data_IF_975233730617
#
_entry.id   IF_975233730617
#
_cell.length_a   1.000
_cell.length_b   1.000
_cell.length_c   1.000
_cell.angle_alpha   90.00
_cell.angle_beta   90.00
_cell.angle_gamma   90.00
#
_symmetry.space_group_name_H-M   'P 1'
#
loop_
_entity.id
_entity.type
_entity.pdbx_description
1 polymer ?
#
# COMPACT_ATOMS: atom_id res chain seq x y z
N UNK A 1 23.18 22.73 -6.77
CA UNK A 1 23.19 21.43 -6.25
C UNK A 1 22.15 21.45 -5.19
N UNK A 2 20.56 20.82 -5.66
CA UNK A 2 20.02 20.51 -4.37
C UNK A 2 20.04 18.88 -3.68
N UNK A 3 19.73 19.28 -2.71
CA UNK A 3 20.08 18.00 -2.23
C UNK A 3 19.49 17.71 -0.59
N UNK A 4 17.89 16.87 -0.90
CA UNK A 4 17.09 16.87 0.32
C UNK A 4 17.46 14.98 0.80
N UNK A 5 17.15 14.65 2.51
CA UNK A 5 16.84 13.38 2.91
C UNK A 5 15.54 13.69 3.33
N UNK A 6 14.54 13.06 3.32
CA UNK A 6 13.22 13.12 3.63
C UNK A 6 13.10 11.47 4.30
N UNK A 7 13.02 11.20 5.48
CA UNK A 7 12.96 10.07 6.41
C UNK A 7 11.73 10.17 6.56
N UNK A 8 11.25 8.65 6.11
CA UNK A 8 9.84 7.66 6.69
C UNK A 8 9.41 8.03 8.12
N UNK A 9 7.90 8.47 7.91
CA UNK A 9 7.58 8.49 9.00
C UNK A 9 7.62 7.98 10.74
N UNK A 10 8.13 7.96 11.31
CA UNK A 10 7.80 6.87 12.54
C UNK A 10 6.41 7.11 13.00
N UNK A 11 6.09 5.71 14.05
CA UNK A 11 4.16 5.62 14.25
C UNK A 11 4.16 6.97 15.15
N UNK A 12 5.21 6.92 16.09
CA UNK A 12 5.07 8.52 17.27
C UNK A 12 4.82 9.88 16.07
N UNK A 13 5.29 9.90 15.08
CA UNK A 13 5.31 11.12 13.95
C UNK A 13 3.87 11.65 13.65
N UNK A 14 2.80 10.43 13.50
CA UNK A 14 1.24 10.15 13.50
C UNK A 14 0.61 10.75 14.73
N UNK A 15 0.09 11.88 13.96
CA UNK A 15 -0.79 12.10 15.19
C UNK A 15 -1.81 11.58 15.87
N UNK A 16 -2.01 11.14 17.35
CA UNK A 16 -2.64 9.55 17.59
C UNK A 16 -3.88 9.77 17.59
N UNK A 17 -4.91 11.16 17.51
CA UNK A 17 -6.14 11.53 16.94
C UNK A 17 -6.24 10.93 15.69
N UNK A 18 -5.32 10.76 14.48
CA UNK A 18 -5.54 10.79 13.76
C UNK A 18 -6.16 9.20 13.44
N UNK A 19 -5.07 8.31 13.66
CA UNK A 19 -4.84 6.91 13.92
C UNK A 19 -6.48 6.36 14.51
N UNK A 20 -6.62 7.32 15.50
CA UNK A 20 -7.94 6.49 16.28
C UNK A 20 -9.60 7.41 15.65
N UNK A 21 -9.23 8.19 14.75
CA UNK A 21 -10.40 8.89 14.33
C UNK A 21 -10.95 7.92 12.85
N UNK A 22 -9.59 7.63 11.74
CA UNK A 22 -9.83 6.91 10.84
C UNK A 22 -10.27 5.14 11.45
N UNK A 23 -9.35 4.64 12.18
CA UNK A 23 -9.74 3.69 12.37
C UNK A 23 -11.75 3.31 13.17
N UNK A 24 -11.64 4.61 13.76
CA UNK A 24 -13.56 4.85 13.98
C UNK A 24 -14.19 4.96 12.68
N UNK A 25 -13.76 6.08 11.70
CA UNK A 25 -14.60 6.15 10.44
C UNK A 25 -14.72 4.86 9.55
N UNK A 26 -13.43 4.04 9.55
CA UNK A 26 -13.57 2.72 9.30
C UNK A 26 -15.15 2.20 9.30
N UNK A 27 -15.09 1.60 10.76
CA UNK A 27 -15.69 0.53 11.55
C UNK A 27 -16.61 1.10 11.26
N UNK A 28 -17.70 2.37 11.02
CA UNK A 28 -18.46 3.20 11.88
C UNK A 28 -19.25 2.92 9.92
N UNK A 29 -18.34 3.51 9.09
CA UNK A 29 -18.51 3.10 7.59
C UNK A 29 -19.37 1.86 6.94
N UNK A 30 -18.45 0.87 7.89
CA UNK A 30 -18.91 -0.87 7.52
C UNK A 30 -19.60 -0.67 7.90
N UNK A 31 -20.23 -0.75 9.46
CA UNK A 31 -21.50 -1.25 10.08
C UNK A 31 -22.62 -0.15 9.58
N UNK A 32 -22.46 0.81 8.86
CA UNK A 32 -23.57 1.85 8.40
C UNK A 32 -23.58 1.45 6.88
N UNK A 33 -22.92 0.75 6.69
CA UNK A 33 -23.05 -0.08 4.99
C UNK A 33 -23.63 -1.39 4.79
N UNK A 34 -23.93 -1.58 6.14
CA UNK A 34 -24.13 -2.84 6.52
C UNK A 34 -25.57 -3.93 5.95
N UNK A 35 -26.77 -2.24 5.19
CA UNK A 35 -27.63 -2.96 4.56
C UNK A 35 -27.41 -3.54 3.28
N UNK A 36 -26.64 -2.08 2.59
CA UNK A 36 -26.54 -1.97 1.22
C UNK A 36 -25.45 -3.36 0.95
N UNK A 37 -24.26 -4.17 1.54
CA UNK A 37 -23.37 -4.74 1.74
C UNK A 37 -24.38 -6.25 1.93
N UNK A 38 -24.89 -6.47 2.58
CA UNK A 38 -26.18 -7.92 2.53
C UNK A 38 -27.09 -7.77 1.31
N UNK A 39 -27.67 -6.33 1.33
CA UNK A 39 -28.65 -6.43 -0.64
C UNK A 39 -27.79 -6.97 -1.56
N UNK A 40 -26.58 -6.53 -1.61
CA UNK A 40 -25.87 -6.78 -2.89
C UNK A 40 -24.91 -8.22 -3.15
N UNK A 41 -24.87 -8.56 -1.13
CA UNK A 41 -24.47 -9.72 -1.28
C UNK A 41 -25.90 -10.68 -1.64
N UNK A 42 -27.27 -10.89 -1.61
CA UNK A 42 -28.16 -11.13 -1.51
C UNK A 42 -28.05 -11.57 -3.06
N UNK A 43 -28.44 -10.14 -4.22
CA UNK A 43 -27.95 -10.48 -5.47
C UNK A 43 -27.79 -10.74 -6.27
N UNK A 44 -26.09 -10.35 -6.04
CA UNK A 44 -25.48 -11.59 -6.54
C UNK A 44 -25.04 -12.60 -5.96
N UNK A 45 -25.44 -13.70 -5.01
CA UNK A 45 -26.01 -14.96 -4.64
C UNK A 45 -27.09 -15.30 -3.98
N UNK A 46 -28.24 -15.17 -5.20
CA UNK A 46 -29.70 -15.06 -4.64
C UNK A 46 -30.07 -16.53 -4.56
N UNK A 47 -29.14 -17.68 -4.81
CA UNK A 47 -29.92 -19.10 -4.92
C UNK A 47 -28.70 -19.97 -5.25
N UNK A 48 -29.03 -21.27 -4.38
CA UNK A 48 -27.49 -22.05 -4.30
C UNK A 48 -27.02 -22.31 -5.73
N UNK A 49 -27.75 -22.36 -6.65
CA UNK A 49 -27.21 -22.17 -8.38
C UNK A 49 -25.98 -21.70 -8.87
N UNK A 50 -26.36 -20.03 -8.05
CA UNK A 50 -25.40 -18.78 -7.87
C UNK A 50 -24.34 -18.74 -7.06
N UNK A 51 -24.66 -19.67 -5.62
CA UNK A 51 -23.55 -19.82 -5.11
C UNK A 51 -22.88 -21.28 -5.43
N UNK A 52 -23.03 -22.31 -5.70
CA UNK A 52 -22.12 -23.62 -6.47
C UNK A 52 -21.43 -22.05 -7.74
N UNK A 53 -21.90 -21.24 -8.37
CA UNK A 53 -21.11 -20.78 -9.58
C UNK A 53 -19.95 -19.93 -8.83
N UNK A 54 -20.31 -19.17 -8.37
CA UNK A 54 -19.83 -17.53 -7.54
C UNK A 54 -18.66 -18.38 -6.71
N UNK A 55 -18.95 -19.33 -5.49
CA UNK A 55 -18.26 -19.73 -4.80
C UNK A 55 -17.69 -20.92 -5.01
N UNK A 56 -18.25 -22.18 -4.99
CA UNK A 56 -18.15 -23.79 -4.89
C UNK A 56 -17.16 -24.01 -6.21
N UNK A 57 -17.61 -23.56 -7.89
CA UNK A 57 -16.52 -23.86 -9.17
C UNK A 57 -15.23 -23.07 -8.79
N UNK A 58 -15.62 -21.76 -8.34
CA UNK A 58 -14.19 -21.01 -7.87
C UNK A 58 -13.29 -21.52 -6.94
N UNK A 59 -13.70 -21.83 -6.24
CA UNK A 59 -13.19 -22.49 -5.07
C UNK A 59 -12.10 -23.79 -5.37
N UNK A 60 -13.00 -24.58 -6.29
CA UNK A 60 -12.52 -26.03 -6.64
C UNK A 60 -11.55 -26.08 -7.32
N UNK A 61 -11.68 -25.14 -8.11
CA UNK A 61 -10.81 -24.42 -9.73
C UNK A 61 -9.44 -24.23 -8.76
N UNK A 62 -9.37 -23.33 -7.64
CA UNK A 62 -8.25 -22.80 -6.83
C UNK A 62 -7.31 -23.87 -6.00
N UNK A 63 -8.02 -24.54 -5.57
CA UNK A 63 -7.57 -25.49 -4.58
C UNK A 63 -6.59 -26.63 -5.53
N UNK A 64 -7.43 -27.03 -7.03
CA UNK A 64 -7.17 -28.00 -7.99
C UNK A 64 -5.92 -27.62 -7.82
N UNK A 65 -5.49 -26.31 -8.30
CA UNK A 65 -4.12 -25.54 -9.26
C UNK A 65 -2.60 -25.44 -7.56
N UNK A 66 -3.27 -25.67 -6.56
CA UNK A 66 -2.24 -25.64 -5.29
C UNK A 66 -1.69 -27.31 -5.29
N UNK A 67 -2.70 -28.04 -4.74
CA UNK A 67 -2.80 -29.21 -4.50
C UNK A 67 -1.94 -30.18 -5.26
N UNK A 68 -1.10 -31.27 -4.49
CA UNK A 68 -0.28 -31.73 -5.66
C UNK A 68 -1.33 -32.84 -6.43
N UNK A 69 -1.28 -33.30 -7.43
CA UNK A 69 -1.99 -34.19 -8.00
C UNK A 69 -1.44 -35.84 -8.04
N UNK A 70 -0.38 -35.84 -7.32
CA UNK A 70 0.80 -37.11 -7.28
C UNK A 70 0.10 -37.82 -6.13
N UNK A 71 -0.80 -37.09 -5.03
CA UNK A 71 -0.32 -37.03 -3.40
C UNK A 71 -1.51 -38.45 -3.39
N UNK A 72 -1.37 -39.44 -3.08
CA UNK A 72 -2.13 -40.70 -2.49
C UNK A 72 -3.53 -40.63 -2.34
N UNK A 73 -4.05 -39.61 -1.38
CA UNK A 73 -5.54 -39.44 -1.07
C UNK A 73 -5.99 -38.17 -2.26
N UNK A 74 -5.31 -37.82 -2.87
CA UNK A 74 -5.95 -36.43 -3.86
C UNK A 74 -7.38 -36.69 -4.47
N UNK A 75 -7.20 -37.62 -5.06
CA UNK A 75 -8.96 -37.72 -5.64
C UNK A 75 -10.08 -37.79 -4.59
N UNK A 76 -9.73 -38.56 -3.19
CA UNK A 76 -10.59 -38.30 -2.40
C UNK A 76 -11.03 -37.06 -1.22
N UNK A 77 -9.68 -36.52 -1.14
CA UNK A 77 -9.37 -35.05 -0.96
C UNK A 77 -10.63 -34.35 -1.76
N UNK A 78 -10.16 -34.17 -2.70
CA UNK A 78 -10.72 -33.18 -3.93
C UNK A 78 -12.33 -33.76 -3.82
N UNK A 79 -13.30 -34.90 -3.94
CA UNK A 79 -14.48 -35.99 -3.76
C UNK A 79 -15.00 -34.92 -2.31
N UNK A 80 -14.30 -34.72 -1.62
CA UNK A 80 -15.05 -34.54 0.14
C UNK A 80 -14.51 -32.82 -0.57
N UNK A 81 -13.87 -32.60 -0.75
CA UNK A 81 -14.56 -30.96 -0.87
C UNK A 81 -15.36 -30.37 -1.45
N UNK A 82 -15.36 -31.23 -2.81
CA UNK A 82 -16.53 -31.23 -3.47
C UNK A 82 -17.91 -31.27 -2.99
N UNK A 83 -18.18 -32.06 -2.00
CA UNK A 83 -19.47 -32.40 -1.59
C UNK A 83 -19.50 -31.22 -0.31
N UNK A 84 -18.06 -30.88 0.36
CA UNK A 84 -19.10 -30.24 1.34
C UNK A 84 -19.07 -28.41 1.00
N UNK A 85 -18.01 -28.40 0.16
CA UNK A 85 -18.47 -26.87 -0.27
C UNK A 85 -19.73 -26.71 -1.23
N UNK A 86 -20.21 -27.52 -1.88
CA UNK A 86 -21.29 -27.70 -1.93
C UNK A 86 -22.69 -27.69 -1.30
N UNK A 87 -22.62 -28.86 -0.13
CA UNK A 87 -23.18 -28.99 1.00
C UNK A 87 -23.74 -27.51 2.07
N UNK A 88 -22.53 -26.53 2.12
CA UNK A 88 -22.62 -25.40 2.50
C UNK A 88 -23.32 -24.65 1.59
N UNK A 89 -24.18 -24.83 0.62
CA UNK A 89 -25.10 -23.75 -0.04
C UNK A 89 -26.27 -23.61 0.97
N UNK A 90 -26.72 -24.40 1.19
CA UNK A 90 -28.03 -24.16 2.02
C UNK A 90 -28.04 -23.11 3.33
N UNK A 91 -26.56 -23.75 3.93
CA UNK A 91 -26.33 -23.33 5.63
C UNK A 91 -26.10 -21.75 5.10
N UNK A 92 -25.14 -21.70 4.64
CA UNK A 92 -24.96 -19.90 3.73
C UNK A 92 -26.36 -19.44 3.26
N UNK A 93 -27.48 -19.65 2.33
CA UNK A 93 -28.47 -19.27 2.31
C UNK A 93 -29.84 -18.93 3.49
N UNK A 94 -29.31 -19.97 4.38
CA UNK A 94 -30.13 -19.76 5.97
C UNK A 94 -29.42 -18.56 7.28
N UNK A 95 -28.36 -18.68 7.20
CA UNK A 95 -27.29 -17.65 7.54
C UNK A 95 -27.01 -16.63 7.51
N UNK A 96 -27.19 -16.17 6.15
CA UNK A 96 -26.66 -14.52 5.83
C UNK A 96 -27.83 -13.73 6.23
N UNK A 97 -28.73 -14.01 6.31
CA UNK A 97 -29.43 -12.65 7.24
C UNK A 97 -29.05 -12.21 8.89
N UNK A 98 -29.35 -13.74 9.65
CA UNK A 98 -28.26 -13.63 10.51
C UNK A 98 -27.02 -13.10 11.10
N UNK A 99 -26.03 -13.78 10.25
CA UNK A 99 -25.06 -12.95 10.52
C UNK A 99 -24.79 -11.20 9.93
N UNK A 100 -25.30 -10.90 9.21
CA UNK A 100 -25.39 -9.46 9.04
C UNK A 100 -26.81 -8.61 9.77
N UNK A 101 -27.03 -9.23 10.69
CA UNK A 101 -28.17 -9.02 12.78
C UNK A 101 -27.49 -8.02 13.10
N UNK A 102 -27.68 -6.83 13.89
CA UNK A 102 -27.02 -5.66 14.67
C UNK A 102 -26.53 -7.00 15.45
N UNK A 103 -25.02 -6.84 15.88
CA UNK A 103 -24.38 -7.52 16.75
C UNK A 103 -23.84 -9.26 16.45
N UNK A 104 -24.06 -9.32 14.82
CA UNK A 104 -24.22 -10.87 14.36
C UNK A 104 -22.85 -10.80 14.07
N UNK A 105 -22.06 -11.98 13.26
CA UNK A 105 -21.05 -12.35 13.07
C UNK A 105 -19.87 -10.65 11.93
N UNK A 106 -20.95 -10.27 11.17
CA UNK A 106 -20.45 -9.50 10.59
C UNK A 106 -19.78 -7.97 11.16
N UNK A 107 -20.71 -7.58 12.26
CA UNK A 107 -20.15 -6.59 13.84
C UNK A 107 -18.84 -6.70 14.08
N UNK A 108 -19.00 -8.30 14.46
CA UNK A 108 -18.06 -9.01 15.58
C UNK A 108 -16.54 -9.10 14.73
N UNK A 109 -16.93 -9.18 13.31
CA UNK A 109 -15.84 -10.09 12.42
C UNK A 109 -15.18 -8.20 12.12
N UNK A 110 -16.01 -6.82 11.73
CA UNK A 110 -15.45 -5.50 11.70
C UNK A 110 -14.62 -5.28 12.89
N UNK A 111 -15.30 -5.85 14.04
CA UNK A 111 -15.03 -5.02 15.37
C UNK A 111 -13.82 -5.64 15.45
N UNK A 112 -13.36 -6.99 15.00
CA UNK A 112 -12.40 -7.53 15.65
C UNK A 112 -10.79 -7.71 14.33
N UNK A 113 -11.57 -6.96 13.46
CA UNK A 113 -10.13 -6.65 12.30
C UNK A 113 -9.96 -5.00 12.63
N UNK A 114 -10.36 -4.46 13.54
CA UNK A 114 -9.66 -2.64 13.43
C UNK A 114 -8.67 -2.51 13.65
N UNK A 115 -8.25 -3.37 14.72
CA UNK A 115 -6.43 -2.76 15.41
C UNK A 115 -5.90 -3.17 13.88
N UNK A 116 -5.82 -4.71 13.16
CA UNK A 116 -5.37 -5.05 11.62
C UNK A 116 -5.39 -3.98 11.10
N UNK A 117 -6.59 -3.32 11.06
CA UNK A 117 -6.74 -2.29 9.63
C UNK A 117 -5.97 -1.29 9.95
N UNK A 118 -5.83 -0.78 11.21
CA UNK A 118 -5.11 0.58 12.07
C UNK A 118 -3.62 -0.14 11.78
N UNK A 119 -3.41 -0.99 12.16
CA UNK A 119 -1.92 -1.33 11.62
C UNK A 119 -1.70 -1.21 10.25
N UNK A 120 -2.32 -1.75 9.46
CA UNK A 120 -2.13 -1.76 7.27
C UNK A 120 -2.32 -0.45 7.33
N UNK A 121 -2.83 0.23 7.74
CA UNK A 121 -2.98 1.70 7.16
C UNK A 121 -1.97 2.47 7.89
N UNK A 122 -1.29 2.48 8.90
CA UNK A 122 -0.26 3.15 9.57
C UNK A 122 0.99 3.03 8.29
N UNK A 123 0.89 1.99 7.89
CA UNK A 123 2.59 1.67 7.08
C UNK A 123 2.27 3.04 5.88
N UNK A 124 0.91 2.51 5.26
CA UNK A 124 0.77 3.52 4.55
C UNK A 124 0.98 5.22 4.48
N UNK A 125 0.20 5.72 5.74
CA UNK A 125 0.44 6.77 6.44
C UNK A 125 2.39 7.27 6.61
N UNK A 126 2.40 6.44 6.99
CA UNK A 126 4.21 6.62 7.22
C UNK A 126 4.68 7.63 5.80
N UNK A 127 4.22 6.79 4.64
CA UNK A 127 5.67 6.94 3.71
C UNK A 127 4.74 8.34 3.03
N UNK A 128 3.44 8.08 2.96
CA UNK A 128 2.83 9.42 2.58
C UNK A 128 2.03 10.64 2.84
N UNK A 129 1.79 10.39 4.69
CA UNK A 129 1.28 11.03 5.27
C UNK A 129 -0.36 11.13 4.97
N UNK A 130 -1.15 11.97 5.71
CA UNK A 130 -2.64 12.50 5.49
C UNK A 130 -2.69 13.58 4.47
N UNK A 131 -1.54 14.27 4.29
CA UNK A 131 -1.78 15.67 3.07
C UNK A 131 -2.42 17.10 4.12
N UNK A 132 -3.62 16.48 4.89
CA UNK A 132 -3.73 17.80 5.64
C UNK A 132 -3.16 17.76 6.89
N UNK A 133 -3.12 17.12 7.69
CA UNK A 133 -2.24 16.87 8.90
C UNK A 133 -0.74 16.88 8.46
N UNK A 134 -0.23 16.15 8.01
CA UNK A 134 0.84 15.41 8.23
C UNK A 134 1.57 14.93 6.62
N UNK A 135 2.72 15.67 6.17
CA UNK A 135 3.27 15.05 4.88
C UNK A 135 4.39 14.01 5.05
N UNK A 136 4.37 12.63 4.43
CA UNK A 136 5.27 11.65 4.35
C UNK A 136 6.30 11.74 3.79
N UNK A 137 7.61 10.84 3.23
CA UNK A 137 8.55 10.95 2.48
C UNK A 137 8.02 11.61 0.82
N UNK A 138 7.35 10.42 0.44
CA UNK A 138 7.17 10.12 -0.67
C UNK A 138 6.43 11.32 -1.48
N UNK A 139 5.24 12.28 -1.08
CA UNK A 139 4.93 13.52 -1.70
C UNK A 139 5.77 14.94 -1.54
N UNK A 140 6.89 14.91 -0.73
CA UNK A 140 7.97 15.28 -0.25
C UNK A 140 9.11 15.30 -1.59
N UNK A 141 9.30 14.07 -1.74
CA UNK A 141 10.38 13.64 -2.97
C UNK A 141 9.46 14.09 -4.23
N UNK A 142 8.15 14.26 -4.42
CA UNK A 142 7.87 14.33 -5.77
C UNK A 142 7.86 16.08 -6.03
N UNK A 143 7.36 16.46 -4.95
CA UNK A 143 7.52 18.40 -5.07
C UNK A 143 9.16 18.56 -4.93
N UNK A 144 9.89 17.68 -4.69
CA UNK A 144 11.44 18.29 -4.76
C UNK A 144 11.84 17.90 -6.65
N UNK A 145 11.21 16.64 -7.03
CA UNK A 145 11.48 16.43 -8.95
C UNK A 145 10.56 17.18 -9.45
N UNK A 146 9.70 18.25 -8.89
CA UNK A 146 8.85 18.67 -9.64
C UNK A 146 9.31 20.62 -9.69
N UNK A 147 10.52 20.89 -8.69
CA UNK A 147 11.09 22.05 -8.49
C UNK A 147 10.12 22.88 -7.63
N UNK A 148 9.52 22.38 -6.92
CA UNK A 148 8.20 23.20 -5.95
C UNK A 148 8.66 23.39 -5.14
N UNK A 149 9.83 24.26 -5.00
CA UNK A 149 10.34 24.84 -3.72
C UNK A 149 9.78 25.66 -2.31
N UNK A 150 8.55 26.27 -2.70
CA UNK A 150 7.71 26.73 -2.01
C UNK A 150 6.52 26.24 -1.32
N UNK A 151 6.21 25.06 -1.45
CA UNK A 151 5.32 24.54 -1.30
C UNK A 151 6.44 23.28 -0.44
N UNK A 152 7.34 22.92 -1.20
CA UNK A 152 8.52 22.02 -0.38
C UNK A 152 8.62 22.45 1.21
N UNK A 153 9.34 23.70 0.99
CA UNK A 153 9.18 24.42 2.50
C UNK A 153 8.14 24.77 3.51
N UNK A 154 7.14 24.53 3.21
CA UNK A 154 5.84 24.74 3.45
C UNK A 154 5.55 23.57 4.52
N UNK A 155 5.81 22.07 3.85
CA UNK A 155 5.44 20.98 4.00
C UNK A 155 6.82 20.27 4.52
N UNK A 156 7.73 20.70 4.99
CA UNK A 156 9.15 20.07 5.72
C UNK A 156 8.30 19.58 6.99
N UNK A 157 9.13 18.65 7.55
CA UNK A 157 9.13 18.26 8.79
C UNK A 157 10.82 18.78 9.44
N UNK A 158 10.79 18.71 11.23
CA UNK A 158 12.32 19.02 11.64
C UNK A 158 13.31 17.83 11.14
N UNK A 159 12.97 17.24 11.07
CA UNK A 159 13.67 15.70 11.15
C UNK A 159 14.16 15.98 9.52
N UNK A 160 13.68 16.89 8.12
CA UNK A 160 14.12 16.70 7.12
C UNK A 160 15.01 17.29 6.66
N UNK A 161 16.27 16.97 6.19
CA UNK A 161 17.56 17.76 5.76
C UNK A 161 17.54 18.25 4.68
N UNK A 162 17.21 19.70 4.36
CA UNK A 162 16.71 20.27 2.97
C UNK A 162 17.93 21.55 3.01
N UNK A 163 18.59 21.02 1.26
CA UNK A 163 19.84 22.05 0.87
C UNK A 163 19.35 22.49 -0.58
N UNK A 164 19.91 23.85 -1.01
CA UNK A 164 19.57 23.86 -2.05
C UNK A 164 18.09 24.29 -2.60
N UNK A 165 18.33 24.76 -3.56
CA UNK A 165 17.05 25.06 -3.89
C UNK A 165 16.55 24.08 -4.83
N UNK A 166 15.58 23.00 -5.05
CA UNK A 166 14.60 22.24 -6.12
C UNK A 166 14.18 22.91 -7.42
N UNK A 167 14.69 22.03 -8.34
CA UNK A 167 14.52 22.42 -9.79
C UNK A 167 13.90 21.00 -10.71
N UNK A 168 12.52 21.74 -11.50
CA UNK A 168 11.94 20.67 -12.00
C UNK A 168 13.02 20.07 -13.29
N UNK A 169 13.02 18.46 -12.93
CA UNK A 169 13.99 17.96 -13.31
C UNK A 169 13.09 17.09 -14.90
N UNK A 170 12.34 16.65 -14.94
CA UNK A 170 11.41 16.40 -15.83
C UNK A 170 11.41 17.21 -16.85
N UNK A 171 11.13 16.66 -18.20
CA UNK A 171 10.52 17.78 -19.69
C UNK A 171 9.27 17.42 -19.66
N UNK A 172 8.61 18.81 -19.64
CA UNK A 172 7.03 19.24 -19.28
C UNK A 172 6.06 18.27 -19.64
N UNK A 173 6.22 17.42 -20.90
CA UNK A 173 5.95 16.82 -21.56
C UNK A 173 5.68 15.19 -20.77
N UNK A 174 6.81 14.80 -20.24
CA UNK A 174 6.86 13.31 -19.68
C UNK A 174 6.23 13.72 -17.73
N UNK A 175 6.61 14.96 -17.56
CA UNK A 175 6.79 15.14 -15.69
C UNK A 175 5.49 14.49 -14.88
N UNK A 176 4.15 14.63 -15.53
CA UNK A 176 3.40 14.08 -15.03
C UNK A 176 3.13 12.39 -14.63
N UNK A 177 3.10 12.16 -16.03
CA UNK A 177 3.51 10.08 -16.21
C UNK A 177 4.41 10.23 -15.49
N UNK A 178 5.57 10.04 -15.40
CA UNK A 178 6.96 9.88 -14.64
C UNK A 178 6.81 10.09 -13.22
N UNK A 179 6.73 11.10 -12.47
CA UNK A 179 6.24 11.43 -11.19
C UNK A 179 5.52 10.97 -10.70
N UNK A 180 4.53 10.10 -11.44
CA UNK A 180 3.11 9.14 -11.08
C UNK A 180 3.77 7.89 -10.51
N UNK A 181 4.74 7.49 -11.77
CA UNK A 181 5.29 6.54 -11.48
C UNK A 181 6.34 6.05 -10.33
N UNK A 182 7.05 6.96 -10.12
CA UNK A 182 8.33 7.45 -8.82
C UNK A 182 7.38 7.51 -7.86
N UNK A 183 6.21 7.95 -7.66
CA UNK A 183 5.60 7.93 -6.32
C UNK A 183 4.95 5.87 -6.46
N UNK A 184 4.43 5.42 -6.99
CA UNK A 184 4.21 4.45 -6.60
C UNK A 184 5.40 3.23 -6.79
N UNK A 185 6.78 3.63 -7.17
CA UNK A 185 7.37 2.79 -7.14
C UNK A 185 8.09 3.14 -5.87
N UNK A 186 8.18 3.92 -5.18
CA UNK A 186 8.57 4.32 -3.95
C UNK A 186 7.55 3.82 -3.04
N UNK A 187 6.29 3.97 -2.88
CA UNK A 187 5.29 3.74 -2.03
C UNK A 187 5.44 1.95 -2.13
N UNK A 188 5.75 1.18 -3.08
CA UNK A 188 5.96 -0.07 -2.98
C UNK A 188 7.03 -0.65 -2.12
N UNK A 189 8.20 0.18 -2.78
CA UNK A 189 9.53 -0.39 -1.88
C UNK A 189 9.58 0.29 -0.84
N UNK A 190 9.18 0.90 -0.64
CA UNK A 190 9.39 1.62 1.25
C UNK A 190 8.40 0.92 2.41
N UNK A 191 7.18 0.40 1.47
CA UNK A 191 6.41 -0.73 2.36
C UNK A 191 6.96 -1.84 2.52
N UNK A 192 7.37 -2.44 1.71
CA UNK A 192 8.13 -3.64 1.89
C UNK A 192 9.36 -3.41 2.94
N UNK A 193 10.08 -2.41 2.13
CA UNK A 193 11.64 -1.61 3.25
C UNK A 193 11.47 -1.75 4.91
N UNK A 194 9.99 -1.34 5.22
CA UNK A 194 9.86 -0.77 6.63
C UNK A 194 9.09 -1.84 7.53
N UNK A 195 8.29 -3.12 6.37
CA UNK A 195 7.66 -4.44 6.82
C UNK A 195 9.20 -4.91 7.37
N UNK A 196 9.80 -5.37 6.30
CA UNK A 196 11.04 -6.64 6.20
C UNK A 196 11.83 -5.82 8.06
N UNK A 197 12.34 -4.65 7.86
CA UNK A 197 12.92 -3.64 9.09
C UNK A 197 12.49 -4.15 10.03
N UNK A 198 10.84 -3.98 10.40
CA UNK A 198 10.32 -4.44 11.87
C UNK A 198 10.34 -5.88 12.06
N UNK A 199 9.77 -6.97 11.05
CA UNK A 199 10.05 -8.22 11.18
C UNK A 199 11.43 -8.71 11.64
N UNK A 200 12.54 -8.08 11.21
CA UNK A 200 13.88 -7.99 11.13
C UNK A 200 14.68 -9.17 10.25
N UNK A 201 13.60 -9.08 8.62
CA UNK A 201 14.22 -9.51 7.61
C UNK A 201 15.06 -8.98 6.90
N UNK A 202 15.79 -9.55 6.36
CA UNK A 202 16.67 -8.83 4.78
C UNK A 202 16.19 -7.60 4.02
N UNK A 203 16.66 -6.41 4.08
CA UNK A 203 15.76 -5.68 3.26
C UNK A 203 16.63 -4.40 2.51
N UNK A 204 18.04 -4.59 2.78
CA UNK A 204 19.14 -4.54 2.12
C UNK A 204 18.98 -4.37 0.46
N UNK A 205 18.50 -5.44 -0.12
CA UNK A 205 18.75 -6.39 -1.19
C UNK A 205 17.03 -5.49 -2.27
N UNK A 206 16.10 -5.31 -1.51
CA UNK A 206 15.34 -4.86 -1.80
C UNK A 206 15.47 -3.20 -1.73
N UNK A 207 16.25 -2.89 -0.91
CA UNK A 207 16.60 -1.32 -1.09
C UNK A 207 17.05 -1.18 -2.69
N UNK A 208 18.26 -2.08 -2.93
CA UNK A 208 18.66 -1.84 -4.26
C UNK A 208 18.38 -2.28 -5.69
N UNK A 209 17.33 -3.18 -5.31
CA UNK A 209 16.01 -3.69 -6.76
C UNK A 209 15.38 -2.02 -6.46
N UNK A 210 14.84 -1.44 -5.55
CA UNK A 210 13.52 -0.23 -5.71
C UNK A 210 14.38 0.89 -6.38
N UNK A 211 15.90 0.88 -5.97
CA UNK A 211 16.75 2.19 -6.57
C UNK A 211 17.16 2.05 -8.07
N UNK A 212 17.37 0.18 -8.13
CA UNK A 212 17.64 0.18 -9.84
C UNK A 212 16.44 0.56 -10.59
N UNK A 213 14.84 0.55 -10.27
CA UNK A 213 14.21 0.62 -11.01
C UNK A 213 14.14 2.70 -10.96
N UNK A 214 13.37 3.19 -9.67
CA UNK A 214 14.12 4.60 -9.80
C UNK A 214 15.19 5.36 -10.80
N UNK A 215 16.24 4.53 -10.67
CA UNK A 215 17.39 5.13 -11.66
C UNK A 215 17.04 5.18 -13.17
N UNK A 216 16.61 4.28 -13.16
CA UNK A 216 15.64 3.84 -14.83
C UNK A 216 14.60 4.90 -15.57
N UNK A 217 14.42 5.68 -14.48
CA UNK A 217 13.45 6.53 -14.82
C UNK A 217 14.12 8.42 -14.18
N UNK A 218 14.70 8.20 -13.20
CA UNK A 218 15.44 9.29 -12.63
C UNK A 218 16.31 9.89 -13.65
N UNK A 219 17.14 9.15 -14.22
CA UNK A 219 18.50 8.78 -14.87
C UNK A 219 18.72 8.84 -16.56
N UNK A 220 17.06 8.90 -17.57
CA UNK A 220 16.76 8.82 -18.45
C UNK A 220 17.08 9.91 -19.21
N UNK A 221 17.71 9.91 -20.08
CA UNK A 221 17.96 11.41 -20.77
C UNK A 221 16.84 11.38 -21.52
N UNK A 222 15.61 10.64 -22.14
CA UNK A 222 14.63 10.52 -23.03
C UNK A 222 13.66 11.20 -21.94
N UNK A 223 13.19 11.54 -21.08
CA UNK A 223 13.01 12.13 -19.95
C UNK A 223 13.17 13.30 -18.68
N UNK A 224 14.37 13.19 -18.83
CA UNK A 224 14.89 14.27 -17.95
C UNK A 224 15.35 15.65 -19.16
N UNK A 225 15.08 16.66 -18.34
CA UNK A 225 15.47 18.26 -19.10
C UNK A 225 17.46 18.05 -19.42
N UNK A 226 17.43 18.79 -20.74
CA UNK A 226 18.73 18.15 -21.05
C UNK A 226 20.17 18.94 -20.61
N UNK A 227 19.72 19.78 -19.09
CA UNK A 227 20.72 20.61 -18.49
C UNK A 227 20.83 20.20 -17.70
N UNK A 228 20.18 18.96 -17.20
CA UNK A 228 20.43 18.18 -15.68
C UNK A 228 21.58 17.01 -16.06
N UNK A 229 22.75 17.10 -15.02
CA UNK A 229 23.46 16.45 -14.75
C UNK A 229 22.62 15.07 -14.37
N UNK A 230 22.51 13.88 -15.45
CA UNK A 230 21.83 12.43 -14.50
C UNK A 230 23.04 11.20 -13.91
N UNK A 231 24.28 11.52 -14.00
CA UNK A 231 24.63 11.03 -13.08
C UNK A 231 25.06 11.33 -11.82
N UNK A 232 24.68 12.58 -11.58
CA UNK A 232 24.61 13.26 -10.31
C UNK A 232 22.98 13.39 -9.72
N UNK A 233 22.49 12.90 -10.31
CA UNK A 233 20.71 13.24 -10.15
C UNK A 233 20.21 12.13 -10.02
N UNK A 234 19.43 12.06 -8.42
CA UNK A 234 18.65 10.66 -8.57
C UNK A 234 17.96 10.86 -7.04
N UNK A 235 16.98 9.43 -6.71
CA UNK A 235 15.64 9.52 -5.98
C UNK A 235 16.35 8.07 -5.34
N UNK A 236 17.19 8.11 -4.08
CA UNK A 236 17.58 6.45 -3.62
C UNK A 236 16.59 6.51 -2.09
N UNK A 237 16.21 5.12 -1.70
CA UNK A 237 16.13 4.65 -0.42
C UNK A 237 17.41 4.32 0.51
N UNK A 238 17.85 4.58 1.72
CA UNK A 238 18.43 4.93 2.13
C UNK A 238 18.13 4.75 3.47
N UNK A 239 19.08 3.77 4.65
CA UNK A 239 19.29 3.84 5.62
C UNK A 239 20.17 4.45 6.20
N UNK A 240 19.52 5.18 7.19
CA UNK A 240 20.43 6.19 8.71
C UNK A 240 20.97 5.72 9.66
N UNK A 241 21.95 5.02 9.58
CA UNK A 241 22.76 4.10 10.53
C UNK A 241 22.22 4.82 11.93
N UNK A 242 22.81 6.10 11.55
CA UNK A 242 22.88 7.06 13.15
C UNK A 242 21.37 7.20 13.64
N UNK A 243 20.45 7.82 13.28
CA UNK A 243 18.83 7.91 13.23
C UNK A 243 18.05 6.36 13.08
N UNK A 244 19.15 5.51 13.03
CA UNK A 244 18.03 4.33 12.70
C UNK A 244 16.64 4.14 11.61
N UNK A 245 16.77 4.78 10.58
CA UNK A 245 15.82 5.45 10.03
C UNK A 245 15.90 4.60 8.65
N UNK A 246 15.00 4.48 7.53
CA UNK A 246 14.83 4.37 6.63
C UNK A 246 14.12 5.98 5.84
N UNK A 247 15.30 6.23 4.93
CA UNK A 247 14.75 7.76 4.01
C UNK A 247 14.53 7.66 2.35
N UNK A 248 14.46 8.67 2.11
CA UNK A 248 14.35 8.85 0.98
C UNK A 248 14.87 9.77 0.46
N UNK A 249 16.70 9.91 -0.32
CA UNK A 249 17.42 10.50 -0.89
C UNK A 249 17.43 11.58 -2.17
N UNK A 250 17.03 12.59 -2.33
CA UNK A 250 16.86 13.34 -3.01
C UNK A 250 17.91 14.17 -3.52
N UNK A 251 18.59 13.84 -4.99
CA UNK A 251 19.85 14.77 -5.26
C UNK A 251 19.99 15.31 -6.61
N UNK A 252 19.80 16.73 -7.15
CA UNK A 252 19.56 17.49 -8.08
C UNK A 252 20.59 18.39 -8.66
N UNK A 253 21.14 17.59 -9.79
CA UNK A 253 22.47 18.32 -10.44
C UNK A 253 22.02 18.89 -11.52
N UNK A 254 22.65 19.91 -11.90
CA UNK A 254 22.54 20.71 -13.06
C UNK A 254 24.23 20.82 -13.84
N UNK A 255 24.34 20.17 -15.24
CA UNK A 255 25.60 20.39 -16.07
C UNK A 255 25.70 22.00 -15.79
#
# INVERSE_FOLDING_TARGET
>A
MFSARFPVLEPADIPAELREAIGKDWHDTLRGKRAKIITNLKEVIPNETAYRERIAEVAYARIGAVFNPAYPKYKRIMRRFKVKINAGADDYLKHVDDAFKEGGAFDQGVYANLEKFKENALIVWRCMGDKNRIWGCVPKTILALKGLGVVLNRVKLAKDTVSGTPIAIFKPEHETRITSIVDQVLMEGLNLIVLSKESGEEYTSIMDDYNAILDSYVKNTAFVKDNIDTANTFVHIAYDSVNDWIAVDVQEATI
#
